data_IF_030605461275
#
_entry.id   IF_030605461275
#
_cell.length_a   1.000
_cell.length_b   1.000
_cell.length_c   1.000
_cell.angle_alpha   90.00
_cell.angle_beta   90.00
_cell.angle_gamma   90.00
#
_symmetry.space_group_name_H-M   'P 1'
#
loop_
_entity.id
_entity.type
_entity.pdbx_description
1 polymer ?
#
# COMPACT_ATOMS: atom_id res chain seq x y z
N UNK A 1 -0.05 22.96 -9.17
CA UNK A 1 -0.48 23.44 -7.89
C UNK A 1 -1.10 22.12 -7.21
N UNK A 2 -0.66 22.14 -6.16
CA UNK A 2 -1.69 21.52 -5.24
C UNK A 2 -3.44 21.94 -5.09
N UNK A 3 -3.62 20.78 -5.63
CA UNK A 3 -5.33 21.20 -5.65
C UNK A 3 -6.06 21.25 -4.97
N UNK A 4 -5.93 21.05 -3.80
CA UNK A 4 -6.72 21.06 -2.63
C UNK A 4 -6.16 21.96 -1.91
N UNK A 5 -4.53 21.66 -1.34
CA UNK A 5 -4.34 22.49 -0.32
C UNK A 5 -2.86 23.02 -0.58
N UNK A 6 -2.67 24.10 0.16
CA UNK A 6 -1.52 24.82 -0.02
C UNK A 6 -0.28 24.19 0.36
N UNK A 7 0.75 23.49 -0.11
CA UNK A 7 1.80 22.54 -0.06
C UNK A 7 2.85 23.72 -0.45
N UNK A 8 4.21 23.26 0.11
CA UNK A 8 5.42 24.14 -0.22
C UNK A 8 5.95 23.54 -1.10
N UNK A 9 6.29 21.87 -1.10
CA UNK A 9 6.96 21.10 -1.72
C UNK A 9 5.92 20.64 -2.81
N UNK A 10 6.66 20.38 -3.64
CA UNK A 10 6.55 19.19 -4.93
C UNK A 10 7.76 18.40 -5.38
N UNK A 11 6.62 17.02 -6.01
CA UNK A 11 7.39 16.09 -6.13
C UNK A 11 8.63 16.35 -7.69
N UNK A 12 9.42 16.26 -7.59
CA UNK A 12 10.24 16.09 -8.69
C UNK A 12 10.13 14.85 -9.92
N UNK A 13 9.32 13.83 -9.34
CA UNK A 13 8.86 12.68 -10.21
C UNK A 13 7.98 13.00 -11.10
N UNK A 14 8.17 12.33 -12.21
CA UNK A 14 7.43 12.67 -13.59
C UNK A 14 6.13 11.98 -13.65
N UNK A 15 5.57 11.54 -12.28
CA UNK A 15 4.35 11.27 -12.25
C UNK A 15 3.13 12.21 -12.10
N UNK A 16 1.88 11.90 -13.04
CA UNK A 16 0.77 12.97 -12.93
C UNK A 16 -0.09 12.86 -11.67
N UNK A 17 -0.73 14.12 -11.70
CA UNK A 17 -1.56 14.17 -10.26
C UNK A 17 -2.61 12.85 -10.40
N UNK A 18 -2.94 12.24 -11.71
CA UNK A 18 -3.98 11.64 -11.34
C UNK A 18 -4.00 10.89 -13.10
N UNK A 19 -4.48 9.30 -12.74
CA UNK A 19 -3.97 8.89 -13.98
C UNK A 19 -4.73 7.62 -13.66
N UNK A 20 -6.42 7.84 -14.89
CA UNK A 20 -7.48 6.38 -14.64
C UNK A 20 -6.95 5.31 -15.94
N UNK A 21 -7.69 4.39 -15.91
CA UNK A 21 -7.54 3.37 -17.00
C UNK A 21 -9.49 3.43 -17.01
N UNK A 22 -9.76 3.08 -17.94
CA UNK A 22 -11.25 2.62 -18.10
C UNK A 22 -11.18 0.96 -19.42
N UNK A 23 -11.98 0.48 -18.82
CA UNK A 23 -12.28 -0.89 -19.28
C UNK A 23 -13.01 -1.13 -19.81
N UNK A 24 -12.75 -1.53 -21.37
CA UNK A 24 -13.84 -1.81 -22.30
C UNK A 24 -14.16 -3.31 -21.92
N UNK A 25 -13.53 -4.27 -21.20
CA UNK A 25 -13.43 -5.55 -20.95
C UNK A 25 -13.06 -5.89 -19.79
N UNK A 26 -13.35 -7.04 -18.98
CA UNK A 26 -13.06 -7.85 -17.90
C UNK A 26 -13.90 -8.44 -16.90
N UNK A 27 -12.81 -9.20 -16.16
CA UNK A 27 -13.00 -10.41 -16.01
C UNK A 27 -13.62 -10.44 -13.94
N UNK A 28 -14.41 -10.95 -13.39
CA UNK A 28 -14.80 -11.32 -12.26
C UNK A 28 -14.54 -12.44 -11.95
N UNK A 29 -13.79 -12.35 -10.69
CA UNK A 29 -13.64 -13.52 -10.08
C UNK A 29 -13.99 -13.74 -8.71
N UNK A 30 -14.55 -14.59 -8.41
CA UNK A 30 -14.95 -15.34 -6.92
C UNK A 30 -14.37 -16.62 -6.75
N UNK A 31 -14.43 -17.00 -5.46
CA UNK A 31 -13.75 -18.35 -5.02
C UNK A 31 -14.48 -19.59 -6.04
N UNK A 32 -15.30 -19.61 -6.33
CA UNK A 32 -15.78 -20.72 -7.45
C UNK A 32 -16.86 -20.41 -8.91
N UNK A 33 -16.52 -18.93 -9.49
CA UNK A 33 -17.19 -18.12 -10.01
C UNK A 33 -16.34 -17.17 -11.37
N UNK A 34 -16.54 -17.56 -12.12
CA UNK A 34 -16.08 -16.04 -13.36
C UNK A 34 -17.35 -15.77 -14.08
N UNK A 35 -17.13 -14.56 -14.24
CA UNK A 35 -17.83 -13.75 -15.80
C UNK A 35 -17.34 -12.97 -16.34
N UNK A 36 -17.75 -12.70 -17.28
CA UNK A 36 -16.92 -12.02 -17.68
C UNK A 36 -17.59 -10.89 -19.00
N UNK A 37 -17.45 -9.66 -19.10
CA UNK A 37 -18.34 -8.55 -19.65
C UNK A 37 -17.04 -8.13 -20.82
N UNK A 38 -17.56 -7.98 -21.60
CA UNK A 38 -16.98 -6.82 -22.93
C UNK A 38 -17.06 -7.89 -24.33
N UNK A 39 -16.10 -7.97 -25.42
CA UNK A 39 -15.97 -8.41 -26.61
C UNK A 39 -14.92 -9.27 -26.63
N UNK A 40 -14.70 -10.45 -26.45
CA UNK A 40 -13.66 -11.82 -26.64
C UNK A 40 -13.19 -11.52 -28.10
N UNK A 41 -11.93 -11.16 -28.20
CA UNK A 41 -10.95 -11.87 -29.20
C UNK A 41 -10.20 -12.92 -28.58
N UNK A 42 -9.23 -12.64 -27.38
CA UNK A 42 -8.55 -13.87 -26.78
C UNK A 42 -8.48 -14.51 -25.04
N UNK A 43 -9.76 -13.80 -24.37
CA UNK A 43 -10.12 -14.32 -23.32
C UNK A 43 -10.77 -15.93 -23.47
N UNK A 44 -11.14 -16.33 -24.22
CA UNK A 44 -11.68 -17.86 -24.53
C UNK A 44 -11.25 -18.54 -24.03
N UNK A 45 -9.78 -18.82 -24.20
CA UNK A 45 -8.75 -19.54 -23.26
C UNK A 45 -8.49 -19.35 -21.56
N UNK A 46 -9.57 -19.07 -20.49
CA UNK A 46 -8.87 -18.45 -19.34
C UNK A 46 -8.29 -19.76 -18.63
N UNK A 47 -7.95 -21.11 -18.88
CA UNK A 47 -7.72 -21.77 -18.29
C UNK A 47 -5.64 -21.33 -19.00
N UNK A 48 -5.96 -20.80 -19.85
CA UNK A 48 -4.12 -21.07 -20.10
C UNK A 48 -3.88 -19.63 -19.83
N UNK A 49 -4.86 -18.83 -19.57
CA UNK A 49 -3.96 -17.46 -18.75
C UNK A 49 -2.89 -17.71 -17.40
N UNK A 50 -3.51 -18.90 -17.01
CA UNK A 50 -2.27 -19.38 -16.06
C UNK A 50 -1.13 -19.84 -16.32
N UNK A 51 -0.66 -20.82 -17.40
CA UNK A 51 -0.26 -21.55 -17.85
C UNK A 51 1.38 -20.92 -17.45
N UNK A 52 1.50 -19.27 -17.83
CA UNK A 52 3.10 -19.15 -17.51
C UNK A 52 3.07 -18.58 -16.20
N UNK A 53 4.60 -19.39 -15.95
CA UNK A 53 4.92 -19.25 -14.74
C UNK A 53 6.02 -17.98 -14.72
N UNK A 54 6.16 -16.96 -13.95
CA UNK A 54 6.80 -15.56 -14.43
C UNK A 54 8.25 -16.31 -13.99
N UNK A 55 9.22 -15.61 -14.71
CA UNK A 55 10.47 -15.28 -14.54
C UNK A 55 11.15 -14.36 -13.33
N UNK A 56 11.34 -15.21 -12.42
CA UNK A 56 12.14 -14.77 -10.89
C UNK A 56 13.17 -15.00 -10.71
N UNK A 57 14.06 -13.42 -10.96
CA UNK A 57 15.62 -13.31 -10.83
C UNK A 57 16.18 -13.23 -9.22
N UNK A 58 14.87 -13.45 -8.34
CA UNK A 58 15.33 -13.03 -6.86
C UNK A 58 14.99 -11.62 -6.50
N UNK A 59 16.22 -11.41 -5.27
CA UNK A 59 15.89 -9.79 -4.66
C UNK A 59 16.47 -9.36 -5.63
N UNK A 60 16.18 -7.96 -5.99
CA UNK A 60 16.78 -6.60 -6.81
C UNK A 60 17.79 -6.10 -5.90
N UNK A 61 18.49 -5.60 -6.65
CA UNK A 61 20.12 -4.74 -5.91
C UNK A 61 19.43 -3.42 -5.43
N UNK A 62 19.60 -3.13 -3.96
CA UNK A 62 19.24 -1.60 -3.97
C UNK A 62 20.20 -0.61 -4.73
N UNK A 63 19.99 -0.03 -5.65
CA UNK A 63 20.72 1.36 -6.32
C UNK A 63 20.65 2.30 -5.59
N UNK A 64 19.48 2.83 -4.77
CA UNK A 64 19.46 4.05 -3.71
C UNK A 64 18.57 3.96 -2.75
N UNK A 65 18.83 5.14 -1.71
CA UNK A 65 18.21 5.15 -0.83
C UNK A 65 18.18 6.73 -0.45
N UNK A 66 16.92 7.27 -0.03
CA UNK A 66 16.12 8.74 0.11
C UNK A 66 15.53 8.94 0.98
N UNK A 67 15.97 9.34 2.41
CA UNK A 67 17.05 9.57 2.90
C UNK A 67 17.67 8.18 2.90
N UNK A 68 19.01 7.99 3.61
CA UNK A 68 19.81 7.14 3.87
C UNK A 68 19.36 6.91 5.24
N UNK A 69 20.08 5.98 5.97
CA UNK A 69 19.03 5.24 7.45
C UNK A 69 19.72 6.91 8.31
N UNK A 70 20.79 7.59 8.41
CA UNK A 70 21.41 8.42 9.22
C UNK A 70 20.44 9.65 8.85
N UNK A 71 20.35 9.83 7.93
CA UNK A 71 19.57 11.58 7.23
C UNK A 71 17.99 11.26 7.55
N UNK A 72 16.97 10.09 7.64
CA UNK A 72 16.11 9.38 8.23
C UNK A 72 15.98 9.82 10.03
N UNK A 73 17.48 9.10 10.15
CA UNK A 73 17.02 9.37 12.04
C UNK A 73 17.17 11.08 12.16
N UNK A 74 17.94 11.79 11.42
CA UNK A 74 17.91 13.57 11.64
C UNK A 74 16.19 13.93 11.48
N UNK A 75 15.86 13.45 10.37
CA UNK A 75 14.15 13.80 9.90
C UNK A 75 13.34 13.19 11.35
N UNK A 76 13.57 12.52 11.76
CA UNK A 76 12.63 11.54 12.91
C UNK A 76 13.08 12.67 14.14
N UNK A 77 13.98 12.59 14.66
CA UNK A 77 14.47 13.67 15.43
C UNK A 77 13.67 15.26 15.25
N UNK A 78 14.23 15.65 14.18
CA UNK A 78 13.62 17.43 13.88
C UNK A 78 12.14 17.32 13.89
N UNK A 79 11.37 15.95 13.60
CA UNK A 79 10.08 15.53 14.34
C UNK A 79 9.49 15.81 15.03
N UNK A 80 10.29 15.07 15.98
CA UNK A 80 9.52 15.19 17.33
C UNK A 80 9.93 16.29 18.36
N UNK A 81 10.60 17.36 17.40
CA UNK A 81 11.23 18.73 18.14
C UNK A 81 9.83 19.79 18.12
N UNK A 82 9.46 19.46 16.52
CA UNK A 82 8.05 20.16 16.21
C UNK A 82 6.84 19.26 16.82
N UNK A 83 6.50 18.64 17.40
CA UNK A 83 5.16 17.75 18.13
C UNK A 83 5.88 18.06 19.33
N UNK A 84 7.24 18.05 20.15
CA UNK A 84 7.36 19.22 21.40
C UNK A 84 6.98 20.36 21.34
N UNK A 85 7.02 21.24 20.31
CA UNK A 85 6.44 22.93 20.13
C UNK A 85 5.14 22.51 20.14
N UNK A 86 4.03 21.68 19.73
CA UNK A 86 3.11 21.89 19.53
C UNK A 86 2.69 21.98 18.16
N UNK A 87 3.48 22.23 17.27
CA UNK A 87 3.69 22.55 16.20
C UNK A 87 2.26 21.50 15.10
N UNK A 88 2.69 19.93 15.78
CA UNK A 88 1.81 19.09 15.45
C UNK A 88 1.34 17.69 16.32
N UNK A 89 0.61 17.42 16.10
CA UNK A 89 0.30 16.21 16.80
C UNK A 89 1.11 14.30 16.06
N UNK A 90 1.19 14.68 15.16
CA UNK A 90 1.67 13.68 14.08
C UNK A 90 1.99 13.94 12.99
N UNK A 91 2.80 13.11 12.57
CA UNK A 91 3.30 12.97 11.13
C UNK A 91 3.83 12.11 10.62
N UNK A 92 3.53 11.56 9.36
CA UNK A 92 4.29 10.12 8.74
C UNK A 92 4.91 10.62 7.87
N UNK A 93 6.19 10.06 8.03
CA UNK A 93 7.60 10.06 7.56
C UNK A 93 7.88 8.88 6.64
N UNK A 94 8.80 8.77 5.16
CA UNK A 94 8.67 8.15 4.68
C UNK A 94 10.07 8.12 3.65
N UNK A 95 10.51 6.98 3.40
CA UNK A 95 11.73 7.08 2.81
C UNK A 95 11.32 6.09 1.43
N UNK A 96 12.33 6.48 0.79
CA UNK A 96 12.50 5.99 -0.89
C UNK A 96 13.48 4.70 -1.41
N UNK A 97 13.32 3.54 -1.52
CA UNK A 97 14.76 2.93 -2.06
C UNK A 97 14.23 2.71 -3.51
N UNK A 98 15.26 2.79 -4.21
CA UNK A 98 15.55 2.32 -5.24
C UNK A 98 15.96 0.67 -5.48
N UNK A 99 15.16 0.00 -6.33
CA UNK A 99 15.99 -1.17 -6.48
C UNK A 99 16.21 -1.78 -8.07
N UNK A 100 17.46 -1.81 -8.69
CA UNK A 100 17.44 -2.58 -9.99
C UNK A 100 16.92 -3.84 -9.79
N UNK A 101 15.71 -4.48 -10.80
CA UNK A 101 15.28 -5.57 -10.82
C UNK A 101 15.26 -6.57 -12.10
N UNK A 102 16.15 -7.51 -12.70
CA UNK A 102 16.19 -7.82 -13.91
C UNK A 102 14.83 -9.02 -13.82
N UNK A 103 13.71 -9.16 -13.81
CA UNK A 103 12.73 -9.99 -13.74
C UNK A 103 11.12 -9.98 -13.83
N UNK A 104 10.64 -10.47 -14.55
CA UNK A 104 9.15 -10.65 -14.35
C UNK A 104 8.42 -9.70 -12.85
N UNK A 105 7.80 -8.54 -13.40
CA UNK A 105 7.00 -8.00 -12.59
C UNK A 105 6.01 -8.96 -11.98
N UNK A 106 5.11 -9.85 -12.56
CA UNK A 106 4.16 -10.29 -11.61
C UNK A 106 4.69 -11.34 -11.13
N UNK A 107 6.21 -11.91 -10.88
CA UNK A 107 6.62 -12.73 -10.16
C UNK A 107 6.67 -11.95 -8.78
N UNK A 108 6.84 -10.60 -8.37
CA UNK A 108 7.23 -9.85 -7.60
C UNK A 108 5.63 -9.86 -7.49
N UNK A 109 4.31 -9.30 -7.67
CA UNK A 109 3.03 -9.61 -7.24
C UNK A 109 2.51 -10.74 -7.06
N UNK A 110 3.04 -11.98 -7.00
CA UNK A 110 3.02 -13.52 -6.82
C UNK A 110 3.42 -13.77 -5.18
N UNK A 111 4.61 -13.29 -5.64
CA UNK A 111 5.31 -13.34 -3.66
C UNK A 111 4.33 -12.15 -2.78
N UNK A 112 4.14 -10.99 -3.71
CA UNK A 112 3.26 -10.38 -2.75
C UNK A 112 2.03 -11.04 -1.88
N UNK A 113 1.43 -11.54 -2.59
CA UNK A 113 0.27 -12.51 -2.41
C UNK A 113 0.56 -13.00 -1.70
N UNK A 114 1.37 -14.21 -1.35
CA UNK A 114 1.86 -15.31 -0.71
C UNK A 114 2.15 -14.46 0.70
N UNK A 115 3.07 -14.05 0.48
CA UNK A 115 3.77 -12.48 1.88
C UNK A 115 2.59 -11.55 2.84
N UNK A 116 2.31 -11.24 2.12
CA UNK A 116 1.52 -10.05 2.56
C UNK A 116 -0.04 -10.04 2.12
N UNK A 117 -0.62 -10.92 2.15
CA UNK A 117 -2.38 -10.63 1.63
C UNK A 117 -3.05 -9.88 2.06
N UNK A 118 -3.59 -9.18 1.35
CA UNK A 118 -4.59 -7.52 1.69
C UNK A 118 -5.47 -8.10 1.51
N UNK A 119 -6.73 -6.92 1.84
CA UNK A 119 -8.34 -7.44 1.11
C UNK A 119 -8.08 -6.19 -0.16
N UNK A 120 -6.55 -5.10 -0.26
CA UNK A 120 -6.75 -4.89 -1.35
C UNK A 120 -5.69 -4.71 -2.22
N UNK A 121 -5.60 -5.85 -2.99
CA UNK A 121 -4.58 -6.42 -3.88
C UNK A 121 -4.41 -5.78 -5.04
N UNK A 122 -3.08 -5.79 -5.77
CA UNK A 122 -3.20 -4.84 -7.25
C UNK A 122 -2.14 -4.95 -7.96
N UNK A 123 -2.02 -4.68 -9.05
CA UNK A 123 -1.11 -5.44 -10.17
C UNK A 123 -1.81 -4.13 -11.15
N UNK A 124 -1.23 -3.12 -11.50
CA UNK A 124 -1.53 -1.95 -12.51
C UNK A 124 -0.77 -1.89 -13.84
N UNK A 125 -0.86 -2.07 -14.89
CA UNK A 125 -0.16 -2.02 -16.04
C UNK A 125 -0.46 -0.55 -16.49
N UNK A 126 0.55 0.50 -16.77
CA UNK A 126 -0.03 1.74 -17.46
C UNK A 126 0.68 2.31 -18.37
N UNK A 127 0.73 2.12 -19.52
CA UNK A 127 2.30 1.34 -20.39
C UNK A 127 3.19 0.78 -20.59
N UNK A 128 4.92 1.77 -19.70
CA UNK A 128 5.74 1.16 -19.53
C UNK A 128 5.67 1.13 -17.57
N UNK A 129 5.08 1.71 -17.31
CA UNK A 129 5.26 1.58 -15.79
C UNK A 129 3.84 0.67 -15.22
N UNK A 130 4.68 -0.13 -13.84
CA UNK A 130 3.65 -1.11 -13.57
C UNK A 130 3.38 -0.46 -11.88
N UNK A 131 2.16 -0.54 -11.27
CA UNK A 131 1.91 -0.40 -9.71
C UNK A 131 1.75 -1.35 -8.91
N UNK A 132 2.24 -2.05 -8.43
CA UNK A 132 1.73 -2.99 -7.70
C UNK A 132 1.90 -2.94 -5.89
N UNK A 133 1.16 -3.37 -5.20
CA UNK A 133 0.71 -3.22 -4.21
C UNK A 133 0.02 -3.84 -3.05
N UNK A 134 0.10 -4.28 -2.03
CA UNK A 134 -1.01 -4.88 -0.82
C UNK A 134 -1.40 -3.69 -0.10
N UNK A 135 -2.55 -3.20 0.22
CA UNK A 135 -2.95 -1.99 0.49
C UNK A 135 -3.89 -2.91 1.75
N UNK A 136 -3.02 -2.30 3.40
CA UNK A 136 -4.04 -2.92 4.11
C UNK A 136 -5.10 -1.91 4.62
N UNK A 137 -5.20 -0.60 4.33
CA UNK A 137 -6.17 0.22 4.78
C UNK A 137 -7.20 1.09 3.49
N UNK A 138 -8.46 0.83 3.97
CA UNK A 138 -9.42 1.69 3.35
C UNK A 138 -9.25 3.28 3.87
N UNK A 139 -8.97 3.88 2.05
CA UNK A 139 -8.93 5.36 2.43
C UNK A 139 -10.34 6.03 2.42
N UNK A 140 -11.33 5.44 1.71
CA UNK A 140 -12.79 5.83 1.48
C UNK A 140 -13.42 5.10 0.98
N UNK A 141 -14.56 4.29 1.35
CA UNK A 141 -15.85 3.47 0.63
C UNK A 141 -17.19 4.26 -0.02
N UNK A 142 -17.36 4.32 -1.28
CA UNK A 142 -19.17 4.63 -0.95
C UNK A 142 -20.15 3.45 -1.89
N UNK A 143 -20.92 3.53 -1.16
CA UNK A 143 -21.63 2.69 -0.94
C UNK A 143 -23.32 3.17 -1.43
N UNK A 144 -23.38 3.36 -2.85
CA UNK A 144 -24.91 4.28 -2.90
C UNK A 144 -24.68 5.92 -2.45
N UNK A 145 -25.34 5.92 -0.99
CA UNK A 145 -25.26 6.94 -0.53
C UNK A 145 -24.27 7.29 0.72
N UNK A 146 -24.17 5.96 1.19
CA UNK A 146 -23.34 5.73 2.27
C UNK A 146 -21.39 5.57 1.80
N UNK A 147 -21.30 6.80 2.84
CA UNK A 147 -19.60 6.71 2.77
C UNK A 147 -18.90 5.87 3.61
N UNK A 148 -17.94 5.48 3.90
CA UNK A 148 -16.91 4.62 4.71
C UNK A 148 -15.81 4.78 4.71
N UNK A 149 -15.04 5.21 6.30
CA UNK A 149 -13.71 4.87 6.02
C UNK A 149 -13.30 4.05 7.77
N UNK A 150 -11.93 3.47 7.70
CA UNK A 150 -11.54 3.04 8.81
C UNK A 150 -10.41 3.14 8.97
N UNK A 151 -9.87 4.25 10.03
CA UNK A 151 -8.67 4.29 10.07
C UNK A 151 -8.36 3.00 11.06
N UNK A 152 -6.70 3.57 10.60
CA UNK A 152 -5.86 2.14 11.68
C UNK A 152 -5.15 2.79 12.15
N UNK A 153 -4.76 2.48 13.69
CA UNK A 153 -3.59 2.82 14.11
C UNK A 153 -2.97 2.32 15.38
N UNK A 154 -2.28 1.79 15.99
CA UNK A 154 -1.29 0.90 17.00
C UNK A 154 -1.05 -0.08 15.91
N UNK A 155 0.06 -0.41 16.23
CA UNK A 155 0.96 -1.85 15.39
C UNK A 155 1.17 -2.82 16.48
N UNK A 156 1.55 -3.96 16.49
CA UNK A 156 2.50 -4.61 16.97
C UNK A 156 2.63 -6.25 16.07
N UNK A 157 4.10 -6.62 16.01
CA UNK A 157 4.57 -7.97 14.87
C UNK A 157 3.56 -9.00 14.94
N UNK A 158 3.38 -9.94 14.30
CA UNK A 158 3.19 -10.91 14.18
C UNK A 158 3.79 -11.94 14.36
N UNK A 159 3.96 -13.05 14.99
CA UNK A 159 5.15 -13.86 15.49
C UNK A 159 4.79 -15.26 14.68
N UNK A 160 4.08 -15.28 14.65
CA UNK A 160 3.12 -17.37 14.40
C UNK A 160 3.32 -17.40 15.86
N UNK A 161 3.77 -17.38 16.94
CA UNK A 161 3.18 -18.14 18.33
C UNK A 161 2.10 -17.63 19.06
N UNK A 162 0.89 -18.75 18.81
CA UNK A 162 -0.27 -17.59 19.22
C UNK A 162 -0.09 -17.47 20.76
N UNK A 163 0.91 -17.66 21.27
CA UNK A 163 0.80 -17.17 23.12
C UNK A 163 1.23 -15.63 23.31
N UNK A 164 2.44 -15.86 22.63
CA UNK A 164 3.00 -14.85 22.02
C UNK A 164 2.30 -13.42 21.14
N UNK A 165 1.45 -13.51 20.45
CA UNK A 165 0.31 -13.36 19.35
C UNK A 165 -0.97 -12.56 20.47
N UNK A 166 -1.01 -13.32 21.10
CA UNK A 166 -2.18 -12.99 22.18
C UNK A 166 -1.08 -11.76 23.49
N UNK A 167 -0.28 -12.21 24.18
CA UNK A 167 0.15 -11.01 24.66
C UNK A 167 0.30 -9.76 23.82
N UNK A 168 1.02 -9.87 22.70
CA UNK A 168 1.18 -8.55 21.84
C UNK A 168 -0.24 -7.58 21.68
N UNK A 169 -1.14 -8.37 21.54
CA UNK A 169 -2.60 -8.36 21.25
C UNK A 169 -3.07 -7.44 22.84
N UNK A 170 -2.73 -8.22 23.53
CA UNK A 170 -3.39 -7.35 24.81
C UNK A 170 -2.39 -6.35 25.58
N UNK A 171 -1.26 -6.57 25.04
CA UNK A 171 -0.80 -5.47 25.17
C UNK A 171 -1.22 -3.71 24.32
N UNK A 172 -0.94 -4.06 22.58
CA UNK A 172 -1.65 -2.97 22.17
C UNK A 172 -2.80 -2.26 22.62
N UNK A 173 -3.80 -3.32 23.31
CA UNK A 173 -5.77 -2.93 23.49
C UNK A 173 -5.21 -2.08 25.49
N UNK A 174 -3.78 -2.12 25.66
CA UNK A 174 -3.83 -1.72 27.06
C UNK A 174 -2.90 -0.37 26.89
N UNK A 175 -2.40 0.00 25.62
CA UNK A 175 -1.37 1.23 25.21
C UNK A 175 -2.12 2.38 25.40
N UNK A 176 -1.61 3.25 26.21
CA UNK A 176 -2.73 4.57 26.14
C UNK A 176 -2.14 5.15 25.56
N UNK A 177 -0.84 4.92 24.72
CA UNK A 177 -0.16 5.90 23.46
C UNK A 177 -0.98 5.65 22.50
N UNK A 178 -1.21 4.23 21.64
CA UNK A 178 -1.51 3.44 20.81
C UNK A 178 -3.20 4.20 20.60
N UNK A 179 -3.64 3.83 21.83
CA UNK A 179 -5.27 4.43 22.17
C UNK A 179 -5.49 5.68 21.66
N UNK A 180 -4.87 6.95 22.43
CA UNK A 180 -4.90 7.94 21.76
C UNK A 180 -4.62 8.34 20.24
N UNK A 181 -3.10 7.95 19.64
CA UNK A 181 -2.96 7.97 18.28
C UNK A 181 -4.31 7.83 17.65
N UNK A 182 -5.19 6.33 17.68
CA UNK A 182 -6.41 6.25 17.15
C UNK A 182 -7.37 6.55 17.46
N UNK A 183 -7.91 7.16 18.42
CA UNK A 183 -9.16 8.30 18.40
C UNK A 183 -8.69 9.35 17.66
N UNK A 184 -7.15 9.92 18.30
CA UNK A 184 -7.30 10.96 17.14
C UNK A 184 -7.47 10.96 15.72
N UNK A 185 -6.99 9.76 14.92
CA UNK A 185 -7.92 9.35 13.64
C UNK A 185 -8.92 9.50 13.16
N UNK A 186 -9.86 8.73 14.52
CA UNK A 186 -11.18 8.45 14.07
C UNK A 186 -11.81 9.70 13.95
N UNK A 187 -11.39 10.87 14.58
CA UNK A 187 -11.61 12.33 14.74
C UNK A 187 -11.53 13.02 13.94
N UNK A 188 -10.41 12.81 12.96
CA UNK A 188 -9.92 13.16 12.01
C UNK A 188 -10.49 12.45 10.79
N UNK A 189 -11.35 11.75 10.86
CA UNK A 189 -11.81 10.65 9.49
C UNK A 189 -13.36 11.49 9.53
#
# INVERSE_FOLDING_TARGET
>A
MSLWEKVPYRSPEPFHDLEYLGFDDFIVLNEDKAWAVGRPPEWRNIGELGSHKPRDSGAGKVVYERPDIDGYVDIVNRAKEYIAAGEVFQVVLARKLGVAFDGEYKAVFMRLLEMNPSPYMYYIKMGERRIIGSSPETLVRVSGRRVETYPIAGTRGVTGNPELDQSLRRELLRSAKDAAEHVMLVDLA
#
